data_IF_025152639746
#
_entry.id   IF_025152639746
#
_cell.length_a   1.000
_cell.length_b   1.000
_cell.length_c   1.000
_cell.angle_alpha   90.00
_cell.angle_beta   90.00
_cell.angle_gamma   90.00
#
_symmetry.space_group_name_H-M   'P 1'
#
loop_
_entity.id
_entity.type
_entity.pdbx_description
1 polymer ?
#
# COMPACT_ATOMS: atom_id res chain seq x y z
N UNK A 1 10.63 -1.66 3.96
CA UNK A 1 9.53 -2.56 3.39
C UNK A 1 10.03 -3.34 4.36
N UNK A 2 8.67 -3.85 5.30
CA UNK A 2 8.89 -4.69 6.37
C UNK A 2 8.88 -6.37 5.54
N UNK A 3 9.66 -6.96 4.78
CA UNK A 3 9.46 -7.85 4.44
C UNK A 3 8.93 -9.16 4.80
N UNK A 4 8.35 -10.20 4.29
CA UNK A 4 7.74 -10.93 5.09
C UNK A 4 8.86 -12.03 5.00
N UNK A 5 9.96 -12.20 5.75
CA UNK A 5 10.89 -12.99 5.55
C UNK A 5 10.56 -14.61 5.91
N UNK A 6 10.13 -15.44 4.21
CA UNK A 6 9.99 -16.69 4.62
C UNK A 6 11.11 -17.05 4.74
N UNK A 7 11.50 -18.02 5.59
CA UNK A 7 12.62 -18.90 5.90
C UNK A 7 12.28 -20.66 5.29
N UNK A 8 12.92 -20.80 3.77
CA UNK A 8 12.86 -21.73 3.10
C UNK A 8 13.08 -23.00 3.65
N UNK A 9 14.45 -22.66 4.49
CA UNK A 9 14.98 -24.16 5.19
C UNK A 9 14.19 -24.53 6.44
N UNK A 10 13.76 -23.60 7.42
CA UNK A 10 13.01 -23.99 8.26
C UNK A 10 11.60 -24.54 8.08
N UNK A 11 10.95 -24.00 6.55
CA UNK A 11 10.14 -24.52 6.26
C UNK A 11 10.12 -25.94 6.12
N UNK A 12 11.07 -26.19 5.23
CA UNK A 12 11.85 -28.08 4.90
C UNK A 12 11.97 -28.46 5.67
N UNK A 13 12.43 -28.20 6.71
CA UNK A 13 13.14 -29.39 8.20
C UNK A 13 11.43 -29.24 8.51
N UNK A 14 10.50 -28.61 8.61
CA UNK A 14 9.38 -28.94 8.94
C UNK A 14 8.24 -29.57 8.70
N UNK A 15 8.59 -29.98 7.40
CA UNK A 15 8.02 -30.63 6.48
C UNK A 15 8.58 -32.19 6.64
N UNK A 16 9.87 -32.17 6.45
CA UNK A 16 10.55 -33.68 6.48
C UNK A 16 10.01 -34.00 7.83
N UNK A 17 10.28 -33.16 8.98
CA UNK A 17 9.96 -33.45 10.40
C UNK A 17 8.22 -34.19 10.69
N UNK A 18 7.54 -33.76 9.57
CA UNK A 18 6.15 -34.20 9.81
C UNK A 18 6.07 -35.56 8.69
N UNK A 19 7.24 -35.97 8.16
CA UNK A 19 7.10 -37.13 7.61
C UNK A 19 7.22 -37.23 5.81
N UNK A 20 6.81 -35.85 5.35
CA UNK A 20 7.18 -35.25 4.19
C UNK A 20 8.64 -35.92 3.35
N UNK A 21 9.03 -36.51 2.02
CA UNK A 21 10.15 -37.12 1.88
C UNK A 21 10.69 -35.46 1.17
N UNK A 22 12.06 -35.76 1.32
CA UNK A 22 13.17 -34.52 1.24
C UNK A 22 12.56 -33.69 0.41
N UNK A 23 12.69 -34.37 -0.76
CA UNK A 23 12.74 -34.31 -2.06
C UNK A 23 11.16 -33.32 -2.61
N UNK A 24 10.45 -34.02 -2.17
CA UNK A 24 8.79 -32.96 -1.72
C UNK A 24 8.88 -31.93 -0.72
N UNK A 25 9.89 -31.84 0.26
CA UNK A 25 9.50 -31.38 1.38
C UNK A 25 10.53 -29.84 0.20
N UNK A 26 11.72 -30.18 -0.14
CA UNK A 26 12.22 -28.88 -1.05
C UNK A 26 11.21 -28.05 -1.91
N UNK A 27 10.97 -29.09 -3.09
CA UNK A 27 10.06 -28.26 -4.04
C UNK A 27 9.00 -27.77 -3.51
N UNK A 28 7.98 -27.88 -2.37
CA UNK A 28 7.25 -27.27 -1.77
C UNK A 28 7.53 -25.61 -1.20
N UNK A 29 8.49 -26.02 -0.27
CA UNK A 29 9.61 -25.14 0.06
C UNK A 29 9.90 -23.91 -0.99
N UNK A 30 10.49 -24.24 -2.34
CA UNK A 30 10.67 -23.42 -3.34
C UNK A 30 9.53 -22.82 -3.82
N UNK A 31 8.68 -23.70 -4.21
CA UNK A 31 7.20 -23.13 -4.80
C UNK A 31 6.76 -22.27 -4.29
N UNK A 32 6.49 -22.31 -3.06
CA UNK A 32 5.93 -20.87 -1.87
C UNK A 32 6.79 -20.26 -2.08
N UNK A 33 8.22 -20.04 -1.59
CA UNK A 33 9.17 -19.29 -1.89
C UNK A 33 8.74 -18.13 -3.13
N UNK A 34 9.14 -19.03 -3.92
CA UNK A 34 8.99 -18.17 -5.52
C UNK A 34 7.44 -17.08 -5.66
N UNK A 35 6.62 -18.11 -4.95
CA UNK A 35 5.30 -17.49 -5.06
C UNK A 35 5.05 -15.91 -4.25
N UNK A 36 5.76 -16.05 -3.10
CA UNK A 36 5.83 -15.03 -2.11
C UNK A 36 6.76 -14.08 -2.51
N UNK A 37 7.65 -14.48 -3.38
CA UNK A 37 8.62 -13.26 -4.26
C UNK A 37 8.24 -12.56 -4.95
N UNK A 38 7.27 -13.09 -5.94
CA UNK A 38 6.48 -12.87 -7.01
C UNK A 38 5.48 -11.77 -6.88
N UNK A 39 4.74 -12.20 -5.50
CA UNK A 39 3.90 -11.11 -4.91
C UNK A 39 4.19 -9.38 -4.87
N UNK A 40 3.86 -8.76 -5.98
CA UNK A 40 3.70 -7.66 -5.72
C UNK A 40 3.01 -7.05 -4.53
N UNK A 41 3.44 -6.57 -3.03
CA UNK A 41 2.75 -6.70 -2.25
C UNK A 41 2.84 -5.23 -1.96
N UNK A 42 1.68 -4.20 -2.15
CA UNK A 42 1.45 -2.99 -1.63
C UNK A 42 1.93 -2.65 -0.38
N UNK A 43 3.13 -1.81 0.19
CA UNK A 43 3.68 -1.63 1.02
C UNK A 43 3.10 -0.46 1.86
N UNK A 44 3.47 -0.39 3.21
CA UNK A 44 3.06 1.11 3.75
C UNK A 44 3.91 2.41 3.39
N UNK A 45 4.14 2.24 2.78
CA UNK A 45 5.57 3.16 2.22
C UNK A 45 4.67 3.81 1.08
N UNK A 46 4.29 3.11 -0.20
CA UNK A 46 3.13 3.00 -1.32
C UNK A 46 1.86 4.01 -0.63
N UNK A 47 1.17 3.07 0.10
CA UNK A 47 -0.07 4.21 0.80
C UNK A 47 -0.27 5.42 1.48
N UNK A 48 1.10 5.60 1.96
CA UNK A 48 1.67 6.70 2.58
C UNK A 48 1.76 7.99 1.28
N UNK A 49 2.54 7.47 0.55
CA UNK A 49 2.64 8.39 -0.64
C UNK A 49 1.20 8.83 -1.51
N UNK A 50 0.42 7.25 -1.46
CA UNK A 50 -0.73 8.02 -2.20
C UNK A 50 -1.88 8.44 -1.02
N UNK A 51 -2.10 8.76 -0.19
CA UNK A 51 -2.29 9.35 1.21
C UNK A 51 -2.34 10.57 1.33
N UNK A 52 -0.80 10.98 0.98
CA UNK A 52 0.22 12.64 0.54
C UNK A 52 -0.27 13.01 -0.91
N UNK A 53 -0.37 12.19 -1.73
CA UNK A 53 -0.34 12.64 -2.82
C UNK A 53 -2.21 13.41 -2.89
N UNK A 54 -3.42 12.44 -2.35
CA UNK A 54 -4.76 12.75 -1.79
C UNK A 54 -4.77 14.24 -1.00
N UNK A 55 -3.74 14.62 0.07
CA UNK A 55 -4.00 15.10 1.17
C UNK A 55 -3.46 16.76 0.56
N UNK A 56 -2.74 16.59 -0.09
CA UNK A 56 -2.39 17.81 -1.50
C UNK A 56 -3.04 18.19 -2.09
N UNK A 57 -3.55 16.98 -3.37
CA UNK A 57 -5.14 17.64 -4.14
C UNK A 57 -6.17 17.98 -3.24
N UNK A 58 -6.91 17.35 -2.07
CA UNK A 58 -7.71 18.36 -1.26
C UNK A 58 -7.47 19.66 -0.46
N UNK A 59 -6.01 19.79 -0.38
CA UNK A 59 -5.81 21.41 0.37
C UNK A 59 -5.83 21.99 -1.26
N UNK A 60 -5.37 21.68 -2.30
CA UNK A 60 -5.25 22.73 -3.80
C UNK A 60 -6.70 22.86 -3.81
N UNK A 61 -7.82 22.51 -3.55
CA UNK A 61 -9.10 22.42 -4.18
C UNK A 61 -10.00 22.88 -2.87
N UNK A 62 -9.53 23.07 -1.85
CA UNK A 62 -10.34 24.10 -0.82
C UNK A 62 -9.61 25.03 -0.73
N UNK A 63 -8.42 25.56 -1.01
CA UNK A 63 -7.83 26.81 -0.79
C UNK A 63 -8.51 27.02 -2.14
N UNK A 64 -8.29 26.71 -3.87
CA UNK A 64 -8.95 27.26 -4.47
C UNK A 64 -10.44 27.32 -4.50
N UNK A 65 -11.65 26.67 -4.15
CA UNK A 65 -12.73 27.16 -3.72
C UNK A 65 -13.23 28.39 -2.68
N UNK A 66 -12.24 28.28 -2.17
CA UNK A 66 -12.40 29.25 -0.27
C UNK A 66 -12.02 30.67 -1.56
N UNK A 67 -11.50 30.71 -2.40
CA UNK A 67 -10.95 31.99 -3.28
C UNK A 67 -12.02 32.23 -4.24
N UNK A 68 -12.90 31.22 -4.39
CA UNK A 68 -14.07 31.25 -5.95
C UNK A 68 -14.94 32.09 -4.78
N UNK A 69 -15.34 31.18 -3.37
CA UNK A 69 -16.56 31.61 -2.40
C UNK A 69 -16.74 33.15 -2.12
N UNK A 70 -14.87 33.37 -1.76
CA UNK A 70 -14.55 34.96 -1.11
C UNK A 70 -14.93 36.04 -2.13
N UNK A 71 -14.53 35.68 -3.43
CA UNK A 71 -14.69 36.69 -5.03
C UNK A 71 -15.89 36.69 -4.85
N UNK A 72 -17.15 35.31 -4.76
CA UNK A 72 -18.31 35.60 -4.90
C UNK A 72 -18.97 36.81 -3.83
N UNK A 73 -18.70 36.44 -2.94
CA UNK A 73 -19.50 37.02 -1.82
C UNK A 73 -19.25 38.52 -1.86
N UNK A 74 -17.88 38.94 -2.27
CA UNK A 74 -17.73 40.17 -2.69
C UNK A 74 -18.33 40.81 -3.73
N UNK A 75 -18.40 39.91 -4.70
CA UNK A 75 -19.20 40.71 -5.78
C UNK A 75 -20.65 40.90 -5.82
N UNK A 76 -21.29 39.92 -5.31
CA UNK A 76 -22.44 39.55 -4.61
C UNK A 76 -23.23 40.70 -3.35
N UNK A 77 -22.69 40.90 -2.26
CA UNK A 77 -22.38 41.76 -1.09
C UNK A 77 -23.26 43.04 -1.80
N UNK A 78 -22.65 43.65 -2.70
CA UNK A 78 -23.06 45.02 -2.84
C UNK A 78 -24.17 44.84 -3.95
N UNK A 79 -24.67 44.43 -4.13
CA UNK A 79 -26.17 44.47 -4.54
C UNK A 79 -27.67 44.07 -4.12
N UNK A 80 -26.93 43.66 -3.02
CA UNK A 80 -27.62 43.32 -1.56
C UNK A 80 -28.18 44.14 -0.73
N UNK A 81 -27.00 45.13 -0.77
CA UNK A 81 -27.41 46.84 0.22
C UNK A 81 -27.79 47.39 -0.35
#
# INVERSE_FOLDING_TARGET
MAAITFDTLKYMERLTDSGIPEPQAKAQAAALGEVLQSQELVTKADLREEVTSLKGEIVKWVVGISFAQLALILTILPRLV
#
